data_IF_171180242183
#
_entry.id   IF_171180242183
#
_cell.length_a   1.000
_cell.length_b   1.000
_cell.length_c   1.000
_cell.angle_alpha   90.00
_cell.angle_beta   90.00
_cell.angle_gamma   90.00
#
_symmetry.space_group_name_H-M   'P 1'
#
loop_
_entity.id
_entity.type
_entity.pdbx_description
1 polymer ?
#
# COMPACT_ATOMS: atom_id res chain seq x y z
N UNK A 1 13.78 -1.61 1.55
CA UNK A 1 12.48 -1.81 1.78
C UNK A 1 11.42 -2.40 2.96
N UNK A 2 12.09 -3.20 3.58
CA UNK A 2 11.83 -3.16 5.31
C UNK A 2 12.11 -1.94 6.04
N UNK A 3 12.84 -1.36 6.02
CA UNK A 3 13.19 0.02 6.83
C UNK A 3 12.09 1.15 6.27
N UNK A 4 11.43 1.30 5.06
CA UNK A 4 10.56 2.22 4.45
C UNK A 4 9.51 1.48 4.82
N UNK A 5 8.95 0.57 5.12
CA UNK A 5 7.44 -0.02 5.73
C UNK A 5 8.05 -0.33 7.00
N UNK A 6 8.49 -0.09 7.79
CA UNK A 6 8.71 0.06 8.80
C UNK A 6 8.70 1.49 9.53
N UNK A 7 9.48 2.50 8.42
CA UNK A 7 9.11 4.23 9.44
C UNK A 7 7.98 4.46 8.32
N UNK A 8 6.66 3.87 7.19
CA UNK A 8 5.50 4.16 7.11
C UNK A 8 4.80 3.98 7.94
N UNK A 9 4.70 2.38 8.46
CA UNK A 9 3.58 1.96 9.34
C UNK A 9 3.92 1.92 10.80
N UNK A 10 4.56 2.79 11.33
CA UNK A 10 4.96 2.59 12.50
C UNK A 10 5.22 1.30 13.42
N UNK A 11 6.02 0.57 12.55
CA UNK A 11 6.59 -1.08 13.28
C UNK A 11 7.86 -0.73 14.04
N UNK A 12 7.88 -1.62 14.57
CA UNK A 12 9.08 -1.50 15.77
C UNK A 12 9.26 -0.03 16.89
N UNK A 13 7.50 0.58 17.05
CA UNK A 13 7.80 1.65 18.21
C UNK A 13 8.12 3.01 17.68
N UNK A 14 8.53 3.08 16.60
CA UNK A 14 9.27 4.02 15.99
C UNK A 14 8.34 5.03 15.73
N UNK A 15 8.20 6.83 15.79
CA UNK A 15 7.66 7.65 15.32
C UNK A 15 7.23 7.71 13.96
N UNK A 16 6.03 8.63 13.60
CA UNK A 16 6.00 8.39 12.10
C UNK A 16 6.93 9.15 11.13
N UNK A 17 7.08 8.53 10.45
CA UNK A 17 7.44 9.40 9.49
C UNK A 17 6.85 9.73 7.39
N UNK A 18 6.53 10.36 7.36
CA UNK A 18 5.94 11.18 6.13
C UNK A 18 7.24 10.69 4.95
N UNK A 19 6.32 10.51 4.36
CA UNK A 19 7.01 10.11 2.28
C UNK A 19 8.54 10.82 2.07
N UNK A 20 7.99 12.13 2.15
CA UNK A 20 9.52 12.84 2.10
C UNK A 20 10.55 12.73 3.00
N UNK A 21 9.94 12.66 4.45
CA UNK A 21 11.33 12.45 5.69
C UNK A 21 11.97 11.15 5.39
N UNK A 22 11.19 9.84 4.68
CA UNK A 22 11.61 8.28 4.23
C UNK A 22 12.32 8.57 3.16
N UNK A 23 12.36 9.22 2.22
CA UNK A 23 12.77 9.51 1.12
C UNK A 23 14.25 10.37 1.23
N UNK A 24 14.19 11.43 1.92
CA UNK A 24 15.35 11.83 2.14
C UNK A 24 16.76 10.83 2.92
N UNK A 25 15.89 10.32 3.80
CA UNK A 25 16.62 9.54 5.13
C UNK A 25 17.19 8.02 3.83
N UNK A 26 16.87 7.40 3.55
CA UNK A 26 16.68 6.41 2.05
C UNK A 26 17.63 6.87 0.84
N UNK A 27 17.75 8.24 0.30
CA UNK A 27 18.22 8.97 -0.79
C UNK A 27 17.37 8.31 -1.57
N UNK A 28 16.49 7.95 -1.99
CA UNK A 28 15.77 7.81 -2.87
C UNK A 28 14.27 8.73 -3.12
N UNK A 29 14.21 8.45 -4.62
CA UNK A 29 12.56 9.56 -5.00
C UNK A 29 11.80 9.11 -4.12
N UNK A 30 10.97 10.51 -3.60
CA UNK A 30 9.20 10.04 -3.41
C UNK A 30 8.96 9.50 -4.51
N UNK A 31 8.43 9.68 -5.67
CA UNK A 31 7.61 8.46 -6.35
C UNK A 31 8.47 7.17 -6.21
N UNK A 32 9.90 6.63 -5.50
CA UNK A 32 9.72 5.47 -5.43
C UNK A 32 9.27 5.18 -4.56
N UNK A 33 9.61 5.46 -3.03
CA UNK A 33 8.26 5.68 -1.64
C UNK A 33 7.17 5.21 -1.84
N UNK A 34 6.14 5.95 -3.22
CA UNK A 34 5.06 5.92 -3.22
C UNK A 34 4.75 4.12 -4.40
N UNK A 35 5.27 3.95 -5.17
CA UNK A 35 5.52 2.46 -5.58
C UNK A 35 5.56 1.52 -4.64
N UNK A 36 6.70 1.98 -3.67
CA UNK A 36 7.22 0.54 -3.09
C UNK A 36 5.39 0.34 -1.82
N UNK A 37 4.95 1.85 -1.03
CA UNK A 37 3.96 1.25 -0.57
C UNK A 37 2.59 1.17 -1.23
N UNK A 38 2.40 1.35 -2.23
CA UNK A 38 1.44 0.57 -3.48
C UNK A 38 1.60 -0.79 -3.37
N UNK A 39 2.67 -0.99 -3.73
CA UNK A 39 3.07 -2.62 -3.76
C UNK A 39 2.86 -3.80 -2.41
N UNK A 40 3.57 -2.77 -1.47
CA UNK A 40 3.18 -3.32 0.14
C UNK A 40 1.58 -3.54 0.26
N UNK A 41 0.75 -2.64 0.30
CA UNK A 41 -0.64 -2.46 0.51
C UNK A 41 -1.00 -3.25 -0.56
N UNK A 42 -1.08 -3.99 -2.03
CA UNK A 42 -1.07 -4.66 -2.38
C UNK A 42 -1.35 -6.51 -2.39
N UNK A 43 -0.23 -6.62 -1.75
CA UNK A 43 0.55 -7.72 -1.12
C UNK A 43 -0.53 -8.04 0.35
N UNK A 44 -0.53 -6.98 0.81
CA UNK A 44 -1.35 -7.34 2.43
C UNK A 44 -2.58 -7.69 1.69
N UNK A 45 -3.31 -6.72 1.39
CA UNK A 45 -4.79 -6.92 1.15
C UNK A 45 -4.58 -8.26 -0.03
N UNK A 46 -4.17 -8.34 -1.01
CA UNK A 46 -4.02 -10.14 -1.58
C UNK A 46 -3.89 -11.62 -0.55
N UNK A 47 -2.78 -11.39 0.42
CA UNK A 47 -3.16 -12.20 1.35
C UNK A 47 -4.20 -12.14 2.31
N UNK A 48 -4.96 -10.63 2.92
CA UNK A 48 -6.09 -10.95 3.60
C UNK A 48 -7.15 -11.70 3.22
N UNK A 49 -7.11 -11.27 1.66
CA UNK A 49 -8.36 -11.58 0.56
C UNK A 49 -7.89 -13.22 0.63
N UNK A 50 -7.14 -14.10 0.60
CA UNK A 50 -6.84 -15.59 0.10
C UNK A 50 -7.35 -15.85 1.49
N UNK A 51 -7.12 -15.61 2.83
CA UNK A 51 -7.32 -15.65 3.94
C UNK A 51 -8.94 -15.94 4.41
N UNK A 52 -9.71 -14.84 4.01
CA UNK A 52 -11.04 -14.72 3.72
C UNK A 52 -11.70 -15.24 3.10
N UNK A 53 -11.45 -15.79 2.23
CA UNK A 53 -12.26 -16.97 0.79
C UNK A 53 -11.10 -18.10 0.98
N UNK A 54 -11.98 -19.03 1.91
CA UNK A 54 -10.99 -20.50 1.96
C UNK A 54 -10.45 -20.84 0.82
N UNK A 55 -9.51 -20.97 0.82
CA UNK A 55 -8.66 -22.08 -0.62
C UNK A 55 -9.39 -22.54 -1.71
N UNK A 56 -10.68 -22.03 -2.12
CA UNK A 56 -11.23 -22.87 -3.41
C UNK A 56 -11.48 -21.86 -4.51
N UNK A 57 -11.50 -20.33 -4.67
CA UNK A 57 -11.88 -19.61 -5.33
C UNK A 57 -10.79 -18.38 -6.12
N UNK A 58 -9.55 -19.27 -6.07
CA UNK A 58 -8.43 -18.39 -6.98
C UNK A 58 -8.35 -18.39 -8.56
N UNK A 59 -9.55 -19.48 -8.94
CA UNK A 59 -9.26 -19.40 -10.55
C UNK A 59 -10.63 -19.14 -11.08
N UNK A 60 -11.17 -17.76 -10.74
CA UNK A 60 -12.57 -17.43 -11.36
C UNK A 60 -12.82 -15.66 -10.59
N UNK A 61 -12.45 -15.14 -11.34
CA UNK A 61 -12.91 -13.69 -12.05
C UNK A 61 -12.01 -12.44 -12.09
N UNK A 62 -11.65 -11.55 -12.84
CA UNK A 62 -11.22 -10.83 -13.80
C UNK A 62 -12.32 -9.25 -12.96
N UNK A 63 -13.47 -9.32 -12.78
CA UNK A 63 -14.52 -8.47 -12.78
C UNK A 63 -14.21 -8.03 -11.17
N UNK A 64 -13.81 -9.19 -10.32
CA UNK A 64 -14.07 -8.55 -8.89
C UNK A 64 -12.57 -8.18 -8.72
N UNK A 65 -11.53 -7.98 -9.12
CA UNK A 65 -10.46 -7.53 -9.19
C UNK A 65 -10.26 -6.24 -9.38
N UNK A 66 -10.85 -5.79 -10.85
CA UNK A 66 -10.94 -4.89 -11.42
C UNK A 66 -11.80 -3.68 -10.26
N UNK A 67 -13.03 -4.39 -9.87
CA UNK A 67 -13.83 -3.26 -9.38
C UNK A 67 -12.83 -3.13 -7.72
N UNK A 68 -11.94 -4.19 -7.34
CA UNK A 68 -11.13 -3.89 -6.02
C UNK A 68 -10.18 -2.80 -6.38
N UNK A 69 -9.14 -2.79 -7.62
CA UNK A 69 -8.35 -1.63 -7.95
C UNK A 69 -9.62 -0.91 -8.08
N UNK A 70 -10.36 -0.56 -8.62
CA UNK A 70 -11.51 0.88 -8.79
C UNK A 70 -11.39 1.08 -7.30
N UNK A 71 -12.32 0.51 -6.73
CA UNK A 71 -11.94 1.19 -5.24
C UNK A 71 -10.82 1.58 -4.45
N UNK A 72 -9.58 0.89 -4.61
CA UNK A 72 -8.31 1.37 -4.08
C UNK A 72 -7.82 2.46 -4.74
N UNK A 73 -8.34 2.26 -6.02
CA UNK A 73 -7.69 4.06 -6.77
C UNK A 73 -8.67 5.15 -5.85
N UNK A 74 -9.84 4.93 -5.58
CA UNK A 74 -10.73 5.59 -5.47
C UNK A 74 -10.47 6.21 -4.21
N UNK A 75 -10.24 5.21 -3.42
CA UNK A 75 -9.58 5.45 -1.59
C UNK A 75 -7.90 6.10 -2.00
N UNK A 76 -7.33 5.78 -2.59
CA UNK A 76 -5.94 6.46 -3.25
C UNK A 76 -6.31 8.08 -3.56
N UNK A 77 -7.13 7.80 -4.53
CA UNK A 77 -7.22 9.53 -4.75
C UNK A 77 -7.69 10.30 -3.75
N UNK A 78 -9.07 9.85 -2.55
CA UNK A 78 -9.13 10.58 -2.14
C UNK A 78 -8.26 10.39 -0.64
N UNK A 79 -7.32 9.86 -0.61
CA UNK A 79 -6.20 10.16 0.41
C UNK A 79 -5.15 11.35 -0.22
N UNK A 80 -5.10 11.37 -1.38
CA UNK A 80 -3.92 12.01 -1.89
C UNK A 80 -4.33 13.89 -1.79
N UNK A 81 -5.83 13.65 -2.59
CA UNK A 81 -6.48 15.28 -2.43
C UNK A 81 -6.52 15.49 -1.16
N UNK A 82 -7.31 14.79 -0.01
CA UNK A 82 -6.94 14.82 1.61
C UNK A 82 -5.37 15.08 2.02
N UNK A 83 -4.15 15.12 1.64
CA UNK A 83 -2.82 15.25 1.88
C UNK A 83 -1.79 15.99 1.05
N UNK A 84 -2.56 16.48 0.19
CA UNK A 84 -1.91 17.45 -0.45
C UNK A 84 -3.08 18.47 -1.39
N UNK A 85 -2.68 19.94 -0.48
CA UNK A 85 -4.52 20.76 -1.18
C UNK A 85 -3.59 21.27 -2.70
#
# INVERSE_FOLDING_TARGET
MRELIVGLFWLDLEEERRQPEIAKGLDISRSYVLIIEKRALMKLFHEFYKQSQGKGELDRKPAAEERLLSIYYEILEKLYKSLFP
#
